data_IF_394962145164
#
_entry.id   IF_394962145164
#
_cell.length_a   1.000
_cell.length_b   1.000
_cell.length_c   1.000
_cell.angle_alpha   90.00
_cell.angle_beta   90.00
_cell.angle_gamma   90.00
#
_symmetry.space_group_name_H-M   'P 1'
#
loop_
_entity.id
_entity.type
_entity.pdbx_description
1 polymer ?
#
# COMPACT_ATOMS: atom_id res chain seq x y z
N UNK A 1 -2.59 -1.50 -13.84
CA UNK A 1 -1.76 -2.19 -13.23
C UNK A 1 -0.81 -2.08 -11.63
N UNK A 2 -1.08 -2.99 -10.70
CA UNK A 2 -0.27 -2.28 -9.38
C UNK A 2 0.89 -3.47 -8.97
N UNK A 3 1.69 -3.58 -9.15
CA UNK A 3 2.77 -4.44 -8.73
C UNK A 3 3.66 -4.43 -8.14
N UNK A 4 4.49 -5.51 -7.27
CA UNK A 4 5.56 -5.57 -5.91
C UNK A 4 6.86 -6.27 -7.05
N UNK A 5 7.86 -5.61 -6.66
CA UNK A 5 9.02 -5.35 -7.13
C UNK A 5 10.04 -5.68 -6.04
N UNK A 6 11.07 -6.92 -6.16
CA UNK A 6 12.51 -6.54 -4.90
C UNK A 6 13.42 -6.18 -5.74
N UNK A 7 14.31 -4.95 -5.10
CA UNK A 7 15.36 -4.38 -5.01
C UNK A 7 15.81 -3.31 -6.43
N UNK A 8 16.57 -2.05 -5.47
CA UNK A 8 17.46 -1.12 -5.40
C UNK A 8 17.33 0.43 -6.20
N UNK A 9 16.83 1.49 -5.77
CA UNK A 9 17.60 2.47 -5.52
C UNK A 9 17.44 3.24 -6.72
N UNK A 10 16.95 4.30 -6.91
CA UNK A 10 17.05 5.98 -7.43
C UNK A 10 16.12 6.98 -6.28
N UNK A 11 16.73 7.93 -6.05
CA UNK A 11 16.20 8.78 -5.12
C UNK A 11 15.26 10.09 -5.72
N UNK A 12 14.33 10.71 -6.13
CA UNK A 12 13.95 11.99 -6.76
C UNK A 12 13.01 12.78 -5.92
N UNK A 13 12.96 13.67 -5.90
CA UNK A 13 12.85 15.22 -4.94
C UNK A 13 11.49 15.95 -5.27
N UNK A 14 10.16 16.07 -4.14
CA UNK A 14 9.03 16.00 -4.16
C UNK A 14 8.67 17.62 -4.41
N UNK A 15 7.66 18.13 -5.48
CA UNK A 15 7.17 19.44 -5.56
C UNK A 15 5.60 19.67 -4.61
N UNK A 16 5.04 20.13 -3.78
CA UNK A 16 4.04 20.13 -3.18
C UNK A 16 3.35 21.30 -3.97
N UNK A 17 2.08 20.86 -4.02
CA UNK A 17 0.91 21.57 -4.53
C UNK A 17 0.12 21.84 -3.76
N UNK A 18 -0.86 22.50 -3.06
CA UNK A 18 -1.66 23.03 -2.05
C UNK A 18 -3.02 22.70 -1.81
N UNK A 19 -3.14 22.01 -0.70
CA UNK A 19 -4.81 21.87 -0.41
C UNK A 19 -5.68 22.73 -0.42
N UNK A 20 -6.75 22.95 -0.88
CA UNK A 20 -7.56 24.55 -0.82
C UNK A 20 -8.79 23.67 -0.14
N UNK A 21 -9.32 23.76 1.53
CA UNK A 21 -10.33 23.43 1.78
C UNK A 21 -11.06 24.49 1.58
N UNK A 22 -12.09 24.18 1.32
CA UNK A 22 -13.85 24.91 0.96
C UNK A 22 -14.32 24.70 2.42
N UNK A 23 -14.18 25.57 3.46
CA UNK A 23 -15.35 25.56 4.63
C UNK A 23 -16.22 26.48 4.41
N UNK A 24 -17.58 26.11 4.22
CA UNK A 24 -18.69 26.41 4.52
C UNK A 24 -19.78 26.37 5.78
N UNK A 25 -20.51 27.20 6.67
CA UNK A 25 -21.05 26.76 7.82
C UNK A 25 -22.62 26.46 7.35
N UNK A 26 -22.76 25.51 7.91
CA UNK A 26 -24.11 24.46 7.46
C UNK A 26 -24.64 25.17 8.64
N UNK A 27 -26.29 25.45 8.23
CA UNK A 27 -27.36 25.73 9.06
C UNK A 27 -28.62 24.36 8.71
N UNK A 28 -29.63 24.66 9.58
CA UNK A 28 -30.98 23.73 9.62
C UNK A 28 -31.62 23.80 8.64
N UNK A 29 -31.61 24.66 8.11
CA UNK A 29 -32.07 25.11 6.37
C UNK A 29 -30.79 25.11 5.84
N UNK A 30 -30.49 24.19 5.16
CA UNK A 30 -29.00 24.35 3.95
C UNK A 30 -29.49 24.38 2.62
N UNK A 31 -30.79 24.36 2.20
CA UNK A 31 -31.14 25.03 1.21
C UNK A 31 -31.82 26.16 0.89
N UNK A 32 -31.88 26.78 2.13
CA UNK A 32 -32.74 28.10 2.55
C UNK A 32 -34.26 28.27 1.57
N UNK A 33 -34.61 26.98 1.94
CA UNK A 33 -36.23 26.54 1.18
C UNK A 33 -37.68 26.91 2.30
N UNK A 34 -36.74 27.68 3.77
CA UNK A 34 -37.25 27.91 5.07
C UNK A 34 -38.39 26.36 5.75
N UNK A 35 -37.65 25.04 5.07
CA UNK A 35 -39.18 24.43 5.83
C UNK A 35 -37.48 23.35 5.95
N UNK A 36 -37.50 22.61 7.52
CA UNK A 36 -36.22 21.44 7.59
C UNK A 36 -37.12 20.04 7.50
N UNK A 37 -36.30 19.63 5.98
CA UNK A 37 -36.44 18.30 5.34
C UNK A 37 -35.61 18.02 4.49
N UNK A 38 -35.84 16.78 4.14
CA UNK A 38 -35.09 16.01 3.38
C UNK A 38 -34.16 16.81 2.32
N UNK A 39 -34.68 17.50 1.76
CA UNK A 39 -33.95 18.62 0.58
C UNK A 39 -32.57 19.30 1.24
N UNK A 40 -32.87 19.72 2.72
CA UNK A 40 -31.78 20.16 3.35
C UNK A 40 -30.64 19.22 3.41
N UNK A 41 -31.02 17.80 3.82
CA UNK A 41 -30.01 16.46 3.77
C UNK A 41 -29.01 15.92 2.42
N UNK A 42 -30.19 16.05 1.51
CA UNK A 42 -29.38 15.87 0.06
C UNK A 42 -28.88 17.51 -0.94
N UNK A 43 -28.98 18.30 0.00
CA UNK A 43 -28.16 19.51 -0.52
C UNK A 43 -27.05 19.62 -0.20
N UNK A 44 -26.89 19.23 1.67
CA UNK A 44 -25.74 18.69 2.07
C UNK A 44 -24.63 17.37 0.97
N UNK A 45 -25.55 16.45 1.21
CA UNK A 45 -25.09 15.10 0.50
C UNK A 45 -24.96 15.79 -0.85
N UNK A 46 -25.89 16.58 -1.80
CA UNK A 46 -24.92 16.87 -2.81
C UNK A 46 -23.17 18.00 -3.29
N UNK A 47 -23.47 18.37 -2.07
CA UNK A 47 -22.05 19.00 -1.83
C UNK A 47 -21.06 18.52 -1.58
N UNK A 48 -20.86 17.41 -0.61
CA UNK A 48 -20.24 16.75 0.05
C UNK A 48 -20.06 15.14 -0.45
N UNK A 49 -20.97 14.82 -1.61
CA UNK A 49 -21.07 13.51 -1.55
C UNK A 49 -20.59 13.25 -3.17
N UNK A 50 -19.51 14.42 -3.61
CA UNK A 50 -18.66 13.85 -4.34
C UNK A 50 -17.79 12.86 -4.18
N UNK A 51 -18.03 11.68 -4.37
CA UNK A 51 -16.46 10.62 -4.39
C UNK A 51 -15.87 11.18 -5.79
N UNK A 52 -14.98 11.99 -5.08
CA UNK A 52 -13.76 12.03 -5.90
C UNK A 52 -12.85 10.80 -5.73
N UNK A 53 -12.95 10.01 -6.81
CA UNK A 53 -12.46 8.90 -7.00
C UNK A 53 -11.00 9.45 -6.45
N UNK A 54 -9.92 9.95 -5.83
CA UNK A 54 -8.73 10.38 -6.17
C UNK A 54 -7.95 8.86 -6.61
N UNK A 55 -7.94 9.00 -7.95
CA UNK A 55 -7.27 7.88 -8.58
C UNK A 55 -5.79 8.00 -7.97
N UNK A 56 -5.46 6.69 -6.90
CA UNK A 56 -4.25 6.80 -6.73
C UNK A 56 -3.05 6.54 -7.46
N UNK A 57 -2.11 7.85 -7.44
CA UNK A 57 -1.12 8.20 -8.72
C UNK A 57 -0.02 7.37 -8.24
N UNK A 58 0.69 6.56 -9.15
CA UNK A 58 2.20 6.27 -8.78
C UNK A 58 3.16 7.46 -8.22
N UNK A 59 3.91 7.35 -7.20
CA UNK A 59 5.03 8.15 -6.76
C UNK A 59 4.02 8.93 -5.35
N UNK A 60 2.88 7.95 -4.76
CA UNK A 60 2.04 8.39 -3.93
C UNK A 60 2.74 6.91 -2.96
N UNK A 61 2.47 7.42 -1.20
CA UNK A 61 3.00 6.03 -0.64
C UNK A 61 1.85 5.28 -0.45
N UNK A 62 2.05 4.10 -0.41
CA UNK A 62 1.35 3.33 0.18
C UNK A 62 1.34 2.39 1.53
N UNK A 63 0.52 2.63 2.33
CA UNK A 63 0.74 1.99 3.96
C UNK A 63 0.38 0.51 3.60
N UNK A 64 1.06 -0.53 4.37
CA UNK A 64 0.54 -1.42 4.38
C UNK A 64 1.11 -2.20 5.60
N UNK A 65 0.60 -2.99 6.58
CA UNK A 65 1.49 -3.68 7.75
C UNK A 65 2.09 -2.82 8.79
N UNK A 66 1.40 -1.30 8.79
CA UNK A 66 2.32 0.06 9.54
C UNK A 66 3.32 0.67 8.57
N UNK A 67 3.38 0.10 7.74
CA UNK A 67 4.91 0.84 6.98
C UNK A 67 4.44 1.37 5.63
N UNK A 68 4.75 2.39 5.35
CA UNK A 68 4.72 3.33 3.95
C UNK A 68 5.76 2.85 3.15
N UNK A 69 5.46 2.00 1.82
CA UNK A 69 6.01 1.57 0.70
C UNK A 69 5.95 2.72 -0.46
N UNK A 70 7.10 3.08 -0.67
CA UNK A 70 7.37 4.05 -2.17
C UNK A 70 6.93 3.13 -3.20
N UNK A 71 6.11 4.12 -3.95
CA UNK A 71 6.11 3.61 -5.69
C UNK A 71 6.41 4.42 -6.57
N UNK A 72 6.33 3.57 -7.89
CA UNK A 72 7.25 3.98 -9.18
C UNK A 72 6.25 3.86 -9.84
N UNK A 73 6.35 4.79 -11.06
CA UNK A 73 5.56 3.99 -11.99
C UNK A 73 6.65 4.05 -13.32
N UNK A 74 6.33 2.77 -13.97
CA UNK A 74 7.00 1.90 -14.72
C UNK A 74 5.82 1.61 -16.09
N UNK A 75 6.52 2.51 -17.30
CA UNK A 75 5.52 2.63 -18.32
C UNK A 75 4.18 2.96 -17.83
N UNK A 76 3.03 2.31 -18.16
CA UNK A 76 1.50 2.38 -17.75
C UNK A 76 1.33 1.56 -16.24
N UNK A 77 2.30 0.67 -15.56
CA UNK A 77 2.25 -0.04 -14.61
C UNK A 77 2.90 0.58 -13.46
N UNK A 78 2.61 0.48 -12.26
CA UNK A 78 2.24 0.91 -10.85
C UNK A 78 3.72 -0.17 -10.15
N UNK A 79 4.37 0.17 -9.45
CA UNK A 79 5.57 -0.99 -8.98
C UNK A 79 5.99 -0.47 -7.48
N UNK A 80 6.01 -1.00 -6.55
CA UNK A 80 6.91 -0.62 -5.08
C UNK A 80 7.98 -0.56 -5.73
N UNK A 81 8.16 0.93 -5.06
CA UNK A 81 9.74 1.10 -5.44
C UNK A 81 11.00 0.41 -4.43
N UNK A 82 10.96 -0.82 -3.42
CA UNK A 82 11.22 -1.25 -2.11
C UNK A 82 10.57 -2.77 -2.44
N UNK A 83 11.26 -3.74 -1.82
CA UNK A 83 10.91 -5.24 -1.68
C UNK A 83 10.06 -4.92 -0.48
N UNK A 84 8.99 -5.95 -0.24
CA UNK A 84 8.19 -6.30 0.34
C UNK A 84 8.86 -6.39 1.70
N UNK A 85 8.51 -6.42 3.02
CA UNK A 85 8.73 -6.44 4.13
C UNK A 85 7.50 -6.97 5.02
N UNK A 86 5.94 -6.99 4.50
CA UNK A 86 5.15 -7.60 5.86
C UNK A 86 5.93 -9.16 6.16
N UNK A 87 5.63 -9.30 6.97
CA UNK A 87 5.97 -10.29 8.10
C UNK A 87 4.98 -10.12 9.25
N UNK A 88 4.73 -11.66 9.35
CA UNK A 88 2.79 -11.61 9.87
C UNK A 88 3.96 -12.73 11.06
N UNK A 89 4.89 -13.85 10.29
CA UNK A 89 5.44 -14.33 11.44
C UNK A 89 7.25 -14.49 10.81
N UNK A 90 7.76 -14.98 11.63
CA UNK A 90 9.67 -15.56 11.07
C UNK A 90 9.67 -16.92 11.66
N UNK A 91 10.62 -17.77 10.37
CA UNK A 91 11.10 -18.86 10.73
C UNK A 91 12.57 -19.10 10.79
N UNK A 92 13.09 -20.18 11.21
CA UNK A 92 14.65 -20.06 10.85
C UNK A 92 14.67 -20.45 9.88
N UNK A 93 15.79 -20.05 8.88
CA UNK A 93 16.11 -20.78 7.70
C UNK A 93 16.59 -22.23 7.37
N UNK A 94 16.55 -22.85 8.65
CA UNK A 94 16.63 -24.41 8.10
C UNK A 94 15.20 -24.79 8.49
N UNK A 95 14.44 -24.00 8.30
CA UNK A 95 12.48 -24.45 8.52
C UNK A 95 12.06 -24.15 7.01
N UNK A 96 11.32 -25.28 6.13
CA UNK A 96 10.65 -24.31 5.34
C UNK A 96 9.80 -25.90 4.78
N UNK A 97 8.65 -25.34 3.69
CA UNK A 97 7.98 -26.58 3.20
C UNK A 97 7.33 -25.80 1.94
N UNK A 98 7.25 -26.72 0.94
CA UNK A 98 6.25 -25.99 -0.23
C UNK A 98 4.83 -26.07 0.00
N UNK A 99 3.83 -26.57 1.21
CA UNK A 99 2.92 -26.41 1.56
C UNK A 99 2.48 -25.32 2.59
N UNK A 100 3.36 -25.02 3.11
CA UNK A 100 2.92 -24.05 4.40
C UNK A 100 3.68 -22.76 3.94
N UNK A 101 3.40 -21.76 4.38
CA UNK A 101 3.86 -20.69 4.46
C UNK A 101 4.91 -20.29 5.09
N UNK A 102 5.88 -19.62 4.82
CA UNK A 102 7.16 -19.06 6.05
C UNK A 102 8.09 -18.10 5.07
N UNK A 103 8.61 -17.42 6.27
CA UNK A 103 8.69 -15.98 5.78
C UNK A 103 10.06 -16.06 6.72
N UNK A 104 10.93 -15.37 6.42
CA UNK A 104 12.68 -15.32 6.78
C UNK A 104 13.10 -13.74 6.59
N UNK A 105 14.23 -13.70 7.50
CA UNK A 105 14.83 -12.87 7.64
C UNK A 105 16.35 -13.17 7.26
N UNK A 106 16.99 -12.53 6.53
CA UNK A 106 18.53 -12.75 5.49
C UNK A 106 19.53 -12.60 6.99
N UNK A 107 19.82 -14.01 7.58
CA UNK A 107 20.62 -14.01 8.87
C UNK A 107 19.66 -13.70 10.17
N UNK A 108 18.70 -14.05 10.24
CA UNK A 108 18.02 -14.56 11.85
C UNK A 108 17.33 -15.84 11.63
N UNK A 109 17.52 -16.21 12.21
CA UNK A 109 17.31 -17.60 13.09
C UNK A 109 16.21 -18.03 14.10
N UNK A 110 15.79 -17.29 14.45
CA UNK A 110 14.85 -16.94 15.78
C UNK A 110 13.64 -16.92 14.87
N UNK A 111 12.23 -16.99 15.90
CA UNK A 111 10.96 -16.82 15.69
C UNK A 111 10.17 -16.09 16.28
N UNK A 112 10.93 -14.25 16.96
CA UNK A 112 10.74 -13.75 17.60
C UNK A 112 10.30 -12.34 16.34
N UNK A 113 9.54 -12.12 15.79
CA UNK A 113 8.56 -11.35 14.74
C UNK A 113 9.96 -9.81 14.81
N UNK A 114 9.58 -9.19 16.19
CA UNK A 114 10.00 -7.97 16.93
C UNK A 114 12.11 -7.53 16.64
N UNK A 115 12.61 -9.07 17.11
CA UNK A 115 13.86 -8.77 17.02
C UNK A 115 14.19 -9.18 15.62
N UNK A 116 13.03 -9.78 14.69
CA UNK A 116 13.85 -10.04 13.28
C UNK A 116 13.29 -8.57 12.54
N UNK A 117 12.61 -7.73 12.89
CA UNK A 117 12.31 -6.26 12.25
C UNK A 117 13.57 -5.50 12.80
N UNK A 118 13.97 -5.93 13.85
CA UNK A 118 15.27 -4.63 13.91
C UNK A 118 16.35 -5.30 13.37
N UNK A 119 16.68 -6.26 13.05
CA UNK A 119 17.65 -6.75 12.06
C UNK A 119 18.02 -5.34 10.94
N UNK A 120 19.25 -5.08 10.64
CA UNK A 120 19.67 -4.36 9.70
C UNK A 120 19.23 -4.95 8.04
N UNK A 121 19.52 -6.19 8.31
CA UNK A 121 19.27 -7.04 6.93
C UNK A 121 17.65 -6.76 6.70
N UNK A 122 16.81 -6.64 7.57
CA UNK A 122 15.28 -6.74 7.19
C UNK A 122 15.23 -5.20 6.95
N UNK A 123 15.67 -4.49 7.61
CA UNK A 123 15.92 -2.72 6.81
C UNK A 123 16.25 -2.37 5.37
N UNK A 124 17.51 -3.70 4.94
CA UNK A 124 17.63 -3.29 3.75
C UNK A 124 17.23 -4.76 2.76
N UNK A 125 16.65 -5.75 2.79
CA UNK A 125 16.46 -6.53 1.91
C UNK A 125 15.15 -6.95 2.08
N UNK A 126 14.42 -6.47 3.30
CA UNK A 126 13.18 -7.00 3.16
C UNK A 126 12.89 -8.58 3.92
N UNK A 127 12.21 -9.07 3.28
CA UNK A 127 11.40 -10.48 3.99
C UNK A 127 11.88 -11.06 2.92
N UNK A 128 11.97 -12.43 2.80
CA UNK A 128 11.94 -13.50 1.78
C UNK A 128 11.16 -14.30 2.28
N UNK A 129 10.25 -14.81 1.32
CA UNK A 129 8.96 -15.67 1.13
C UNK A 129 9.41 -17.06 0.50
N UNK A 130 8.82 -18.29 0.66
CA UNK A 130 8.64 -19.41 -0.27
C UNK A 130 7.24 -19.22 -0.46
N UNK A 131 7.01 -19.97 -1.43
CA UNK A 131 5.68 -20.06 -2.90
C UNK A 131 4.39 -19.72 -2.05
N UNK A 132 4.23 -20.75 -1.21
CA UNK A 132 3.03 -20.37 -0.16
C UNK A 132 2.48 -19.33 0.49
N UNK A 133 3.95 -18.53 1.03
CA UNK A 133 3.84 -17.56 1.64
C UNK A 133 3.37 -16.18 0.84
N UNK A 134 3.98 -15.97 -0.50
CA UNK A 134 3.52 -15.05 -1.71
C UNK A 134 2.43 -15.41 -2.08
N UNK A 135 1.48 -16.29 -2.33
CA UNK A 135 -0.05 -16.58 -2.37
C UNK A 135 -0.68 -16.10 -0.98
N UNK A 136 -0.24 -16.10 0.27
CA UNK A 136 -1.05 -15.84 1.28
C UNK A 136 -2.23 -14.34 1.32
N UNK A 137 -3.26 -14.75 1.11
CA UNK A 137 -4.01 -13.35 1.51
C UNK A 137 -3.80 -12.30 2.73
N UNK A 138 -3.23 -11.28 1.86
CA UNK A 138 -2.83 -10.07 2.80
C UNK A 138 -1.30 -9.88 2.11
N UNK A 139 -0.22 -10.40 1.74
CA UNK A 139 0.41 -9.60 1.33
C UNK A 139 0.86 -8.81 0.26
N UNK A 140 -0.39 -8.48 -0.10
CA UNK A 140 -0.46 -7.35 -0.84
C UNK A 140 -1.65 -6.32 -0.68
N UNK A 141 -1.43 -4.94 -0.17
CA UNK A 141 -2.64 -3.83 0.30
C UNK A 141 -3.57 -4.31 -0.75
N UNK A 142 -4.72 -3.41 -0.92
CA UNK A 142 -5.95 -3.71 -1.02
C UNK A 142 -5.43 -3.01 -2.96
N UNK A 143 -5.94 -3.98 -3.84
CA UNK A 143 -5.57 -3.70 -4.85
C UNK A 143 -4.51 -3.52 -6.05
N UNK A 144 -3.27 -3.79 -4.90
CA UNK A 144 -2.17 -4.62 -5.26
C UNK A 144 -2.10 -6.35 -5.90
N UNK A 145 -1.01 -6.79 -6.66
CA UNK A 145 -0.98 -7.92 -7.00
C UNK A 145 0.71 -8.17 -7.07
N UNK A 146 0.94 -9.36 -7.04
CA UNK A 146 1.69 -10.05 -7.37
C UNK A 146 2.08 -10.50 -8.79
N UNK A 147 2.77 -9.84 -9.30
CA UNK A 147 3.45 -9.65 -11.02
C UNK A 147 3.29 -11.01 -11.56
N UNK A 148 2.78 -10.94 -12.10
CA UNK A 148 2.49 -12.18 -13.44
C UNK A 148 4.24 -11.95 -14.26
N UNK A 149 4.39 -13.07 -14.76
CA UNK A 149 5.58 -13.25 -15.83
C UNK A 149 5.39 -12.38 -17.06
N UNK A 150 3.93 -12.06 -17.26
CA UNK A 150 3.72 -11.11 -18.26
C UNK A 150 4.35 -9.29 -17.88
N UNK A 151 3.74 -9.29 -16.93
CA UNK A 151 3.71 -8.30 -16.48
C UNK A 151 5.27 -7.14 -16.37
N UNK A 152 6.22 -8.64 -16.12
CA UNK A 152 7.36 -8.32 -16.07
C UNK A 152 8.00 -8.02 -17.30
N UNK A 153 7.63 -8.54 -18.09
CA UNK A 153 8.28 -8.60 -19.83
C UNK A 153 7.87 -7.22 -20.22
N UNK A 154 6.83 -6.82 -19.48
CA UNK A 154 6.46 -5.24 -20.55
C UNK A 154 7.71 -3.83 -20.12
N UNK A 155 8.87 -4.51 -19.16
CA UNK A 155 9.92 -3.75 -18.03
C UNK A 155 11.35 -4.37 -19.17
N UNK A 156 11.27 -5.97 -19.75
CA UNK A 156 12.19 -5.93 -20.68
C UNK A 156 12.86 -4.77 -21.61
#
# INVERSE_FOLDING_TARGET
MKNLIIFSLATFTLLLSPLSSKGQTLTTDNNNDGCVNLGDILNVLGEYGQCEVVEFACGELVTHDGYDYSTVQIGDQCWFAENCRYLPVVSPSSEGNTTDPYYYVYGYEGTDVITAQAQANYSTYGVLYNWPAVMEPGICPSGWHIPTDLEWQTME
#
